data_IF_080438232594
#
_entry.id   IF_080438232594
#
_cell.length_a   1.000
_cell.length_b   1.000
_cell.length_c   1.000
_cell.angle_alpha   90.00
_cell.angle_beta   90.00
_cell.angle_gamma   90.00
#
_symmetry.space_group_name_H-M   'P 1'
#
loop_
_entity.id
_entity.type
_entity.pdbx_description
1 polymer ?
#
# COMPACT_ATOMS: atom_id res chain seq x y z
N UNK A 1 -5.85 19.46 7.03
CA UNK A 1 -4.62 19.20 6.34
C UNK A 1 -4.22 18.27 7.16
N UNK A 2 -3.67 17.12 6.25
CA UNK A 2 -3.04 16.25 6.47
C UNK A 2 -1.40 16.45 7.23
N UNK A 3 -1.13 16.53 8.55
CA UNK A 3 0.03 16.90 9.30
C UNK A 3 0.96 15.94 8.69
N UNK A 4 0.91 15.06 8.54
CA UNK A 4 1.65 13.58 8.71
C UNK A 4 1.31 12.33 7.47
N UNK A 5 1.13 13.05 6.50
CA UNK A 5 1.46 12.30 5.27
C UNK A 5 2.58 12.14 4.60
N UNK A 6 3.01 10.87 4.16
CA UNK A 6 4.37 10.20 3.69
C UNK A 6 3.97 9.50 2.25
N UNK A 7 4.62 9.82 1.19
CA UNK A 7 4.90 8.37 0.36
C UNK A 7 6.25 8.18 0.31
N UNK A 8 6.59 6.83 0.51
CA UNK A 8 7.80 5.73 0.29
C UNK A 8 7.81 5.51 -0.50
N UNK A 9 8.91 5.50 -1.27
CA UNK A 9 9.47 4.90 -2.74
C UNK A 9 10.64 4.04 -2.62
N UNK A 10 10.39 2.38 -2.46
CA UNK A 10 11.53 1.40 -2.14
C UNK A 10 11.89 0.57 -3.00
N UNK A 11 12.60 0.97 -4.17
CA UNK A 11 13.30 0.18 -4.85
C UNK A 11 13.15 -1.84 -4.56
N UNK A 12 14.00 -1.61 -4.04
CA UNK A 12 14.63 -2.75 -2.69
C UNK A 12 13.79 -2.79 -1.01
N UNK A 13 12.93 -3.86 -1.46
CA UNK A 13 12.19 -3.46 0.39
C UNK A 13 12.99 -4.39 0.78
N UNK A 14 13.92 -4.84 0.64
CA UNK A 14 14.97 -5.99 1.85
C UNK A 14 15.54 -4.92 2.15
N UNK A 15 15.69 -3.77 1.50
CA UNK A 15 16.84 -2.61 2.65
C UNK A 15 16.16 -1.93 3.20
N UNK A 16 14.80 -1.53 3.21
CA UNK A 16 14.10 -0.74 3.61
C UNK A 16 13.18 -1.21 4.95
N UNK A 17 12.95 -2.81 4.95
CA UNK A 17 12.58 -3.62 6.09
C UNK A 17 13.72 -4.18 7.21
N UNK A 18 14.79 -4.73 6.26
CA UNK A 18 15.90 -4.89 6.72
C UNK A 18 15.60 -6.86 7.23
N UNK A 19 17.15 -7.14 7.70
CA UNK A 19 16.88 -8.44 8.00
C UNK A 19 15.89 -8.76 9.38
N UNK A 20 16.11 -7.90 10.50
CA UNK A 20 15.22 -7.51 11.43
C UNK A 20 13.96 -6.66 11.44
N UNK A 21 13.17 -6.63 10.36
CA UNK A 21 11.89 -5.52 10.34
C UNK A 21 11.04 -6.41 11.51
N UNK A 22 10.72 -7.23 11.92
CA UNK A 22 10.11 -7.62 12.81
C UNK A 22 10.57 -7.49 13.90
N UNK A 23 11.66 -7.89 14.37
CA UNK A 23 12.24 -7.40 15.89
C UNK A 23 12.49 -6.06 15.80
N UNK A 24 12.50 -4.84 14.92
CA UNK A 24 12.80 -3.37 14.87
C UNK A 24 11.41 -2.92 14.98
N UNK A 25 10.22 -3.67 15.12
CA UNK A 25 9.02 -3.13 15.07
C UNK A 25 7.95 -2.43 13.96
N UNK A 26 8.94 -2.05 12.70
CA UNK A 26 8.73 -1.47 11.57
C UNK A 26 7.45 -2.59 10.89
N UNK A 27 7.15 -3.64 11.26
CA UNK A 27 6.48 -4.45 10.10
C UNK A 27 4.65 -3.74 11.15
N UNK A 28 4.93 -3.89 12.45
CA UNK A 28 3.67 -3.64 13.65
C UNK A 28 3.26 -2.00 13.11
N UNK A 29 4.22 -1.12 13.27
CA UNK A 29 4.13 0.27 12.95
C UNK A 29 3.29 0.39 11.43
N UNK A 30 3.58 -0.04 10.42
CA UNK A 30 2.97 0.02 9.03
C UNK A 30 1.64 -0.15 8.87
N UNK A 31 1.37 -1.75 9.89
CA UNK A 31 0.38 -2.06 9.80
C UNK A 31 -0.89 -1.37 10.75
N UNK A 32 -0.51 -0.41 11.82
CA UNK A 32 -1.20 0.34 12.27
C UNK A 32 -1.34 1.70 11.75
N UNK A 33 -0.69 2.11 10.92
CA UNK A 33 -0.83 3.28 10.07
C UNK A 33 -1.68 3.01 8.84
N UNK A 34 -2.14 1.71 8.90
CA UNK A 34 -2.62 1.31 7.38
C UNK A 34 -4.48 2.09 7.88
N UNK A 35 -4.55 2.14 8.90
CA UNK A 35 -6.06 2.79 9.21
C UNK A 35 -5.95 4.48 9.34
N UNK A 36 -4.76 4.78 8.82
CA UNK A 36 -4.82 6.49 8.68
C UNK A 36 -5.35 6.91 10.52
N UNK A 37 -4.75 6.60 11.16
CA UNK A 37 -4.83 7.30 12.79
C UNK A 37 -4.98 8.77 12.65
N UNK A 38 -5.98 9.22 13.18
CA UNK A 38 -5.90 11.05 13.84
C UNK A 38 -4.59 11.21 14.63
N UNK A 39 -4.05 10.21 15.48
CA UNK A 39 -3.31 10.11 16.63
C UNK A 39 -2.91 9.00 16.84
N UNK A 40 -1.10 9.13 16.58
CA UNK A 40 -0.70 7.87 16.65
C UNK A 40 0.91 8.40 18.16
N UNK A 41 1.39 7.58 18.82
CA UNK A 41 2.71 7.99 19.37
C UNK A 41 3.26 6.63 19.32
N UNK A 42 4.42 7.11 19.41
CA UNK A 42 5.63 6.23 19.03
C UNK A 42 7.28 6.50 19.72
N UNK A 43 7.16 5.68 20.74
CA UNK A 43 8.18 5.69 21.86
C UNK A 43 9.18 4.73 21.57
N UNK A 44 10.28 4.96 21.10
CA UNK A 44 11.71 4.96 21.26
C UNK A 44 12.53 4.88 23.05
N UNK A 45 13.44 4.08 23.43
CA UNK A 45 14.50 4.56 24.20
C UNK A 45 15.24 4.62 23.84
N UNK A 46 15.65 5.51 22.35
CA UNK A 46 17.21 6.19 22.07
C UNK A 46 16.52 7.36 21.91
N UNK A 47 15.35 7.54 21.36
CA UNK A 47 14.94 8.47 20.35
C UNK A 47 13.57 9.70 21.16
N UNK A 48 13.02 9.07 22.27
CA UNK A 48 12.01 9.22 23.46
C UNK A 48 10.48 9.17 22.51
N UNK A 49 9.79 10.01 22.97
CA UNK A 49 8.71 9.92 22.18
C UNK A 49 7.75 10.91 21.15
N UNK A 50 7.44 10.24 20.10
CA UNK A 50 6.74 11.27 19.45
C UNK A 50 5.69 11.16 19.07
N UNK A 51 4.90 12.41 18.92
CA UNK A 51 3.86 12.33 18.62
C UNK A 51 3.16 12.85 17.47
N UNK A 52 1.89 12.18 16.78
CA UNK A 52 2.11 12.05 15.16
C UNK A 52 0.36 12.54 15.30
N UNK A 53 0.09 13.39 14.30
CA UNK A 53 -1.44 13.61 13.71
C UNK A 53 -1.64 13.03 12.31
N UNK A 54 -3.01 12.99 11.82
CA UNK A 54 -3.53 12.22 11.12
C UNK A 54 -2.08 11.75 10.33
N UNK A 55 -2.25 10.91 10.76
CA UNK A 55 -1.24 9.88 10.12
C UNK A 55 -1.66 9.00 8.66
N UNK A 56 -0.85 9.36 7.88
CA UNK A 56 -1.00 8.73 5.96
C UNK A 56 -0.11 8.58 5.29
N UNK A 57 0.44 6.97 5.60
CA UNK A 57 1.38 6.52 4.98
C UNK A 57 1.34 6.03 3.61
N UNK A 58 1.55 5.69 2.60
CA UNK A 58 1.53 5.23 1.29
C UNK A 58 2.74 4.57 0.90
N UNK A 59 3.26 2.98 0.48
CA UNK A 59 3.94 2.85 0.59
C UNK A 59 3.93 1.95 -0.57
N UNK A 60 5.28 2.04 -1.76
CA UNK A 60 5.39 1.74 -3.17
C UNK A 60 6.74 1.06 -3.40
N UNK A 61 6.74 -0.32 -2.89
CA UNK A 61 8.17 -1.29 -3.39
C UNK A 61 8.13 -2.28 -4.15
N UNK A 62 9.48 -2.87 -4.09
CA UNK A 62 9.65 -3.83 -5.41
C UNK A 62 10.75 -4.60 -4.58
N UNK A 63 10.81 -5.91 -4.89
CA UNK A 63 11.35 -6.93 -4.32
C UNK A 63 11.01 -8.01 -5.34
N UNK A 64 11.78 -9.47 -4.96
CA UNK A 64 11.99 -11.05 -5.29
C UNK A 64 11.42 -11.29 -4.55
N UNK A 65 10.56 -12.65 -5.05
CA UNK A 65 9.67 -13.59 -4.47
C UNK A 65 10.40 -14.44 -3.87
N UNK A 66 12.21 -14.54 -3.56
CA UNK A 66 12.71 -15.28 -2.98
C UNK A 66 12.88 -14.54 -2.00
N UNK A 67 13.05 -13.54 -1.87
CA UNK A 67 13.69 -12.69 -0.44
C UNK A 67 12.36 -12.54 0.81
N UNK A 68 11.05 -12.65 -0.59
CA UNK A 68 9.40 -12.47 0.40
C UNK A 68 9.16 -13.99 1.10
N UNK A 69 9.62 -14.95 0.29
CA UNK A 69 9.13 -15.86 0.87
C UNK A 69 10.21 -16.64 2.13
N UNK A 70 11.44 -16.01 1.83
CA UNK A 70 12.50 -16.65 3.44
C UNK A 70 12.39 -15.41 4.25
N UNK A 71 12.12 -14.28 3.99
CA UNK A 71 12.20 -13.02 4.95
C UNK A 71 10.88 -12.58 5.53
N UNK A 72 9.57 -12.99 4.89
CA UNK A 72 8.26 -13.01 5.30
C UNK A 72 8.12 -14.02 6.49
N UNK A 73 8.02 -14.30 7.32
CA UNK A 73 7.56 -15.09 8.33
C UNK A 73 6.48 -15.60 8.32
N UNK A 74 5.82 -16.56 8.43
CA UNK A 74 4.31 -17.05 8.98
C UNK A 74 3.52 -15.71 9.36
N UNK A 75 4.26 -16.11 10.39
CA UNK A 75 2.79 -14.96 11.62
C UNK A 75 3.13 -13.49 10.72
N UNK A 76 3.61 -12.93 9.41
CA UNK A 76 3.00 -12.16 8.88
C UNK A 76 1.94 -12.12 8.36
N UNK A 77 1.72 -13.46 7.74
CA UNK A 77 0.50 -13.09 6.93
C UNK A 77 -0.57 -13.54 7.94
N UNK A 78 -0.58 -14.38 9.21
CA UNK A 78 -1.36 -14.60 9.73
C UNK A 78 -1.66 -13.19 10.86
N UNK A 79 -0.38 -12.57 11.10
CA UNK A 79 -0.63 -11.12 11.96
C UNK A 79 -1.18 -9.85 10.82
N UNK A 80 -1.82 -9.88 9.55
CA UNK A 80 -2.26 -9.22 8.85
C UNK A 80 -1.76 -7.79 8.10
N UNK A 81 -0.12 -8.26 8.44
CA UNK A 81 0.29 -7.11 7.41
C UNK A 81 0.23 -7.27 5.91
N UNK A 82 0.23 -8.70 5.76
CA UNK A 82 0.37 -9.02 4.05
C UNK A 82 -1.36 -8.93 3.64
N UNK A 83 -2.49 -9.06 4.69
CA UNK A 83 -3.66 -8.43 4.12
C UNK A 83 -4.09 -7.02 3.85
N UNK A 84 -3.08 -6.00 4.33
CA UNK A 84 -2.80 -4.67 4.16
C UNK A 84 -1.73 -4.19 2.38
N UNK A 85 -1.32 -5.15 2.37
CA UNK A 85 -0.11 -5.15 1.17
C UNK A 85 -1.09 -5.60 -0.32
N UNK A 86 -1.26 -4.64 -1.30
CA UNK A 86 -1.70 -4.92 -2.53
C UNK A 86 0.15 -5.77 -3.53
N UNK A 87 -0.11 -6.94 -3.80
CA UNK A 87 1.28 -7.78 -4.25
C UNK A 87 0.53 -7.89 -5.55
N UNK A 88 1.72 -7.23 -6.59
CA UNK A 88 1.35 -6.92 -8.11
C UNK A 88 2.87 -7.94 -8.10
N UNK A 89 2.38 -9.45 -8.69
CA UNK A 89 3.61 -10.30 -9.25
C UNK A 89 3.51 -10.46 -10.92
N UNK A 90 5.14 -10.15 -11.15
CA UNK A 90 5.38 -10.60 -12.86
C UNK A 90 6.18 -11.90 -12.84
N UNK A 91 5.69 -13.24 -13.48
CA UNK A 91 6.73 -14.10 -13.52
C UNK A 91 7.75 -13.89 -14.79
N UNK A 92 7.77 -13.22 -15.40
CA UNK A 92 8.78 -12.74 -17.08
C UNK A 92 8.50 -10.86 -17.06
N UNK A 93 9.48 -10.66 -17.96
CA UNK A 93 9.38 -9.06 -18.24
C UNK A 93 8.98 -9.11 -19.63
N UNK A 94 7.47 -8.37 -19.81
CA UNK A 94 6.72 -8.12 -20.74
C UNK A 94 7.74 -8.26 -21.63
N UNK A 95 8.89 -7.25 -21.76
CA UNK A 95 9.82 -6.69 -22.86
C UNK A 95 11.29 -7.10 -22.29
N UNK A 96 12.29 -7.40 -23.11
CA UNK A 96 13.26 -7.73 -22.89
C UNK A 96 13.56 -6.44 -23.96
N UNK A 97 14.39 -5.42 -23.27
CA UNK A 97 14.83 -4.81 -24.58
C UNK A 97 16.10 -3.67 -23.45
N UNK A 98 17.39 -4.14 -24.10
CA UNK A 98 18.43 -3.64 -23.35
C UNK A 98 18.89 -2.19 -23.39
N UNK A 99 17.88 -1.74 -24.36
CA UNK A 99 18.53 -0.10 -24.20
C UNK A 99 16.95 0.75 -24.61
N UNK A 100 15.92 0.23 -23.66
CA UNK A 100 14.68 1.04 -23.59
C UNK A 100 14.74 2.68 -23.58
N UNK A 101 14.46 2.59 -24.60
CA UNK A 101 14.17 4.19 -25.11
C UNK A 101 12.56 4.40 -25.38
N UNK A 102 11.62 5.84 -24.65
CA UNK A 102 10.58 5.62 -24.45
C UNK A 102 10.45 6.69 -26.38
N UNK A 103 9.15 6.03 -26.38
CA UNK A 103 8.60 6.47 -27.92
C UNK A 103 7.80 7.98 -27.55
N UNK A 104 7.76 8.59 -28.98
CA UNK A 104 7.49 9.94 -28.80
C UNK A 104 5.45 9.69 -27.74
N UNK A 105 5.25 8.87 -28.35
CA UNK A 105 3.32 8.39 -27.61
C UNK A 105 3.88 8.23 -25.56
N UNK A 106 4.94 7.27 -25.62
CA UNK A 106 5.30 7.41 -23.63
C UNK A 106 5.70 8.50 -23.74
N UNK A 107 6.35 9.46 -23.91
CA UNK A 107 6.90 10.42 -23.67
C UNK A 107 5.16 11.70 -23.26
N UNK A 108 4.54 11.67 -24.44
CA UNK A 108 3.10 12.56 -24.33
C UNK A 108 2.18 11.76 -22.96
N UNK A 109 2.63 10.46 -22.90
CA UNK A 109 1.17 9.89 -21.36
C UNK A 109 2.46 9.77 -20.29
N UNK A 110 3.46 10.45 -20.64
CA UNK A 110 4.03 10.53 -18.72
C UNK A 110 3.52 11.91 -18.87
N UNK A 111 3.97 12.67 -19.55
CA UNK A 111 3.34 14.04 -19.33
C UNK A 111 1.47 14.59 -19.10
N UNK A 112 1.49 13.62 -19.62
CA UNK A 112 -0.75 13.83 -18.93
C UNK A 112 -0.55 12.93 -17.94
N UNK A 113 0.25 11.71 -17.38
CA UNK A 113 0.23 11.01 -16.36
C UNK A 113 0.78 12.39 -14.74
N UNK A 114 1.51 12.95 -15.32
CA UNK A 114 2.22 14.08 -14.20
C UNK A 114 1.34 14.90 -14.12
N UNK A 115 0.50 15.56 -14.70
CA UNK A 115 -0.94 16.24 -15.06
C UNK A 115 -1.70 16.19 -14.61
N UNK A 116 -2.00 15.07 -14.48
CA UNK A 116 -3.26 13.74 -13.61
C UNK A 116 -2.68 13.91 -12.22
N UNK A 117 -1.67 13.71 -11.97
CA UNK A 117 -1.08 13.03 -10.49
C UNK A 117 -0.93 14.62 -10.00
N UNK A 118 -0.67 15.46 -10.31
CA UNK A 118 -0.81 17.83 -9.95
C UNK A 118 -1.92 17.74 -9.80
N UNK A 119 -3.07 17.39 -10.76
CA UNK A 119 -4.59 17.33 -10.48
C UNK A 119 -4.90 17.19 -8.91
N UNK A 120 -4.30 15.34 -8.73
CA UNK A 120 -5.20 14.30 -7.30
C UNK A 120 -4.58 15.55 -6.61
N UNK A 121 -2.91 15.72 -6.53
CA UNK A 121 -2.18 16.54 -5.51
C UNK A 121 -3.18 17.99 -4.99
N UNK A 122 -4.03 18.17 -5.55
CA UNK A 122 -4.48 19.60 -5.52
C UNK A 122 -6.01 19.18 -4.49
N UNK A 123 -6.45 17.93 -4.46
CA UNK A 123 -7.70 17.91 -4.14
C UNK A 123 -7.37 17.40 -2.62
N UNK A 124 -8.47 18.39 -1.96
CA UNK A 124 -8.23 18.69 -0.68
C UNK A 124 -9.87 18.36 -0.26
N UNK A 125 -9.68 17.75 1.23
CA UNK A 125 -11.37 17.44 1.85
C UNK A 125 -11.62 16.69 2.15
N UNK A 126 -12.70 16.61 2.03
CA UNK A 126 -13.85 14.79 2.73
C UNK A 126 -14.28 14.32 1.01
N UNK A 127 -13.90 13.48 0.68
CA UNK A 127 -14.67 12.79 -0.74
C UNK A 127 -15.70 12.15 -0.02
N UNK A 128 -16.86 12.16 -1.00
CA UNK A 128 -18.47 12.08 -1.23
C UNK A 128 -18.75 11.01 -1.87
N UNK A 129 -18.93 9.58 -1.29
CA UNK A 129 -19.34 8.91 -1.68
C UNK A 129 -20.50 8.82 -2.40
N UNK A 130 -20.85 9.00 -4.13
CA UNK A 130 -22.28 8.95 -4.61
C UNK A 130 -23.69 7.80 -4.16
N UNK A 131 -24.67 8.05 -4.10
CA UNK A 131 -25.55 6.72 -3.95
C UNK A 131 -25.48 5.70 -4.84
N UNK A 132 -25.01 5.75 -6.08
CA UNK A 132 -24.90 5.20 -7.45
C UNK A 132 -23.37 3.70 -6.83
N UNK A 133 -22.58 5.11 -6.95
CA UNK A 133 -21.04 4.21 -6.38
C UNK A 133 -21.36 2.91 -5.37
N UNK A 134 -22.40 3.85 -3.75
CA UNK A 134 -22.42 3.36 -3.10
C UNK A 134 -23.15 1.94 -3.25
N UNK A 135 -24.33 2.07 -3.95
CA UNK A 135 -25.09 0.64 -4.52
C UNK A 135 -23.96 -0.17 -5.37
N UNK A 136 -23.19 0.30 -5.90
CA UNK A 136 -23.15 -0.68 -7.03
C UNK A 136 -21.27 -1.13 -6.15
N UNK A 137 -21.13 -0.64 -5.07
CA UNK A 137 -19.87 -1.46 -3.80
C UNK A 137 -20.61 -2.41 -3.46
N UNK A 138 -21.90 -2.20 -2.82
CA UNK A 138 -22.97 -2.91 -1.91
C UNK A 138 -23.39 -4.24 -2.64
N UNK A 139 -23.70 -4.20 -3.93
CA UNK A 139 -23.56 -5.21 -4.71
C UNK A 139 -22.37 -6.41 -5.19
N UNK A 140 -21.15 -5.82 -5.46
CA UNK A 140 -19.90 -6.22 -5.35
C UNK A 140 -19.47 -6.67 -3.71
N UNK A 141 -19.91 -6.20 -2.70
CA UNK A 141 -18.89 -6.58 -1.20
C UNK A 141 -20.05 -7.75 -1.21
N UNK A 142 -21.41 -7.58 -1.30
CA UNK A 142 -22.28 -8.99 -0.59
C UNK A 142 -22.09 -10.23 -2.00
N UNK A 143 -21.87 -10.08 -2.81
CA UNK A 143 -21.52 -11.38 -4.04
C UNK A 143 -20.10 -11.72 -4.17
N UNK A 144 -19.33 -11.01 -3.40
CA UNK A 144 -17.76 -11.07 -3.70
C UNK A 144 -17.17 -12.60 -3.11
N UNK A 145 -16.22 -13.08 -3.66
CA UNK A 145 -16.01 -14.71 -3.11
C UNK A 145 -14.78 -14.53 -2.39
N UNK A 146 -14.93 -15.48 -1.93
CA UNK A 146 -13.76 -15.30 -0.77
C UNK A 146 -13.53 -16.93 -1.13
N UNK A 147 -11.51 -16.59 -1.12
CA UNK A 147 -11.05 -17.81 -1.75
C UNK A 147 -10.96 -18.50 -0.39
N UNK A 148 -10.43 -20.28 -0.93
CA UNK A 148 -10.65 -21.29 0.15
C UNK A 148 -9.51 -21.03 1.06
N UNK A 149 -8.35 -20.37 0.80
CA UNK A 149 -6.90 -20.32 1.76
C UNK A 149 -7.13 -19.52 2.68
N UNK A 150 -7.11 -20.48 4.19
CA UNK A 150 -7.04 -19.65 5.15
C UNK A 150 -6.03 -18.76 5.74
N UNK A 151 -5.19 -19.17 4.71
CA UNK A 151 -3.87 -18.01 4.92
C UNK A 151 -3.93 -16.66 4.47
N UNK A 152 -5.18 -16.01 3.28
CA UNK A 152 -5.30 -14.95 2.92
C UNK A 152 -6.89 -14.13 3.48
N UNK A 153 -7.10 -14.84 4.99
CA UNK A 153 -8.40 -14.75 4.99
C UNK A 153 -8.17 -13.04 5.55
N UNK A 154 -6.71 -12.89 5.99
CA UNK A 154 -6.56 -11.30 5.93
C UNK A 154 -6.93 -10.53 5.12
N UNK A 155 -6.20 -10.79 3.82
CA UNK A 155 -6.33 -10.21 2.98
C UNK A 155 -8.38 -9.96 2.47
N UNK A 156 -8.94 -11.26 2.27
CA UNK A 156 -10.59 -11.13 1.96
C UNK A 156 -11.20 -10.40 3.30
N UNK A 157 -10.79 -10.15 4.26
CA UNK A 157 -11.64 -9.47 5.07
C UNK A 157 -11.32 -7.92 4.79
N UNK A 158 -10.12 -7.66 4.38
CA UNK A 158 -9.49 -6.41 3.83
C UNK A 158 -9.77 -5.87 2.75
N UNK A 159 -10.31 -6.48 1.60
CA UNK A 159 -10.55 -6.14 0.08
C UNK A 159 -11.42 -5.27 -0.40
N UNK A 160 -12.22 -4.96 0.91
CA UNK A 160 -13.69 -3.68 0.69
C UNK A 160 -12.35 -2.29 1.04
N UNK A 161 -11.76 -2.55 1.97
CA UNK A 161 -10.68 -1.04 2.18
C UNK A 161 -9.98 -1.28 1.12
N UNK A 162 -9.00 -2.15 0.60
CA UNK A 162 -8.26 -1.92 -0.78
C UNK A 162 -9.12 -1.45 -2.13
N UNK A 163 -10.67 -1.84 -2.25
CA UNK A 163 -11.05 -0.91 -3.38
C UNK A 163 -11.67 0.41 -2.84
N UNK A 164 -12.07 0.84 -2.06
CA UNK A 164 -12.36 2.41 -1.43
C UNK A 164 -11.36 2.96 -1.54
N UNK A 165 -9.63 2.22 -0.97
CA UNK A 165 -8.58 2.99 -0.80
C UNK A 165 -7.95 3.34 -2.46
N UNK A 166 -8.25 2.79 -3.04
CA UNK A 166 -8.18 2.73 -4.69
C UNK A 166 -9.21 3.62 -5.40
N UNK A 167 -10.20 3.84 -5.41
CA UNK A 167 -11.19 4.45 -5.93
C UNK A 167 -10.51 6.36 -5.60
N UNK A 168 -10.34 6.01 -4.24
CA UNK A 168 -10.26 7.44 -3.76
C UNK A 168 -8.82 8.00 -4.67
#
# INVERSE_FOLDING_TARGET
KLDNALTIFVPELATFLGASAFHSGIIPLLTSFYECPSSADYKTKASGEFHMSNVCINLVGATTLDWMSTNLPGDTVEGGFTGRVIFVVAEEPRLSNPWPELSNDEIILRTELIQDLTRINNFMGAFAITPGAKDEFSKWYNHRTEGLDLRLRGYYGRKGDHVLKIAL
#
